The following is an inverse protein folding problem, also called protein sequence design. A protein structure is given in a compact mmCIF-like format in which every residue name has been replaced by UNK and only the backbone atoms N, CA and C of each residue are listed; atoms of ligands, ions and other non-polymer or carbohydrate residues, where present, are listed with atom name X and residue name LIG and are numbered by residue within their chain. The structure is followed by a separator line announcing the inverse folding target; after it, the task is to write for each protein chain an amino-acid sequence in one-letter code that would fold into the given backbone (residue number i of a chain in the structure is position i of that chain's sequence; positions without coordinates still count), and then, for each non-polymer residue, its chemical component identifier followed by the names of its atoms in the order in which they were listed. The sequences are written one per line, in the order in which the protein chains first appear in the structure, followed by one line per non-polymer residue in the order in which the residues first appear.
data_IF_451620342025
#
_entry.id   IF_451620342025
#
_cell.length_a   1.000
_cell.length_b   1.000
_cell.length_c   1.000
_cell.angle_alpha   90.00
_cell.angle_beta   90.00
_cell.angle_gamma   90.00
#
_symmetry.space_group_name_H-M   'P 1'
#
loop_
_entity.id
_entity.type
_entity.pdbx_description
1 polymer ?
#
# COMPACT_ATOMS: atom_id res chain seq x y z
N UNK A 1 2.23 -23.47 -5.96
CA UNK A 1 0.73 -23.56 -5.89
C UNK A 1 0.55 -22.19 -6.65
N UNK A 2 0.39 -20.84 -6.38
CA UNK A 2 0.22 -19.43 -6.84
C UNK A 2 1.08 -19.93 -8.55
N UNK A 3 2.16 -20.45 -8.54
CA UNK A 3 2.69 -19.93 -10.02
C UNK A 3 1.50 -21.05 -10.68
N UNK A 4 1.87 -22.27 -10.94
CA UNK A 4 0.27 -23.03 -11.52
C UNK A 4 -0.89 -22.63 -11.60
N UNK A 5 -1.95 -21.56 -10.54
CA UNK A 5 -2.41 -20.65 -11.23
C UNK A 5 -2.27 -19.80 -11.49
N UNK A 6 -1.63 -19.22 -12.15
CA UNK A 6 -1.29 -17.52 -12.88
C UNK A 6 -0.95 -18.49 -14.00
N UNK A 7 -0.39 -19.35 -14.39
CA UNK A 7 0.11 -20.41 -15.43
C UNK A 7 -1.30 -20.72 -16.02
N UNK A 8 -2.47 -20.97 -15.45
CA UNK A 8 -3.80 -21.66 -16.17
C UNK A 8 -4.81 -20.13 -16.64
N UNK A 9 -5.20 -19.82 -17.62
CA UNK A 9 -5.86 -19.16 -18.40
C UNK A 9 -7.70 -19.23 -18.04
N UNK A 10 -7.62 -20.73 -17.55
CA UNK A 10 -8.89 -20.88 -17.30
C UNK A 10 -9.54 -20.66 -15.76
N UNK A 11 -8.53 -20.53 -15.01
CA UNK A 11 -8.52 -20.19 -13.76
C UNK A 11 -9.13 -18.71 -13.52
N UNK A 12 -9.41 -18.23 -12.22
CA UNK A 12 -9.85 -16.66 -12.04
C UNK A 12 -8.63 -16.29 -11.81
N UNK A 13 -9.03 -14.32 -12.08
CA UNK A 13 -7.42 -13.57 -11.45
C UNK A 13 -7.27 -13.76 -10.07
N UNK A 14 -6.18 -13.71 -9.52
CA UNK A 14 -6.00 -13.02 -8.05
C UNK A 14 -5.91 -11.98 -7.43
N UNK A 15 -6.78 -11.45 -6.57
CA UNK A 15 -6.51 -10.15 -6.12
C UNK A 15 -5.73 -10.50 -4.93
N UNK A 16 -4.81 -9.16 -4.81
CA UNK A 16 -3.34 -9.39 -3.67
C UNK A 16 -3.49 -7.91 -3.20
N UNK A 17 -3.30 -7.92 -1.80
CA UNK A 17 -3.28 -6.48 -1.06
C UNK A 17 -1.76 -6.87 -0.61
N UNK A 18 -0.72 -6.21 -1.13
CA UNK A 18 0.92 -6.54 -1.24
C UNK A 18 1.76 -5.48 0.07
N UNK A 19 0.67 -4.93 0.48
CA UNK A 19 0.81 -3.63 1.62
C UNK A 19 0.43 -4.51 3.25
N UNK A 20 -0.56 -5.59 3.09
CA UNK A 20 -0.96 -6.43 4.09
C UNK A 20 -1.80 -5.87 5.27
N UNK A 21 -2.07 -4.16 4.78
CA UNK A 21 -2.41 -3.17 6.18
C UNK A 21 -3.39 -2.26 5.91
N UNK A 22 -4.72 -1.60 5.91
CA UNK A 22 -5.12 -0.41 5.51
C UNK A 22 -4.01 0.37 6.07
N UNK A 23 -4.18 1.82 5.41
CA UNK A 23 -3.32 2.79 6.13
C UNK A 23 -4.17 3.74 5.83
N UNK A 24 -4.04 5.22 6.51
CA UNK A 24 -4.49 6.47 6.15
C UNK A 24 -4.25 6.56 4.59
N UNK A 25 -5.00 7.64 4.21
CA UNK A 25 -5.03 7.64 2.93
C UNK A 25 -4.07 8.87 2.42
N UNK A 26 -2.93 9.09 2.77
CA UNK A 26 -2.27 9.88 2.20
C UNK A 26 -0.54 9.28 1.50
N UNK A 27 -0.49 8.14 1.65
CA UNK A 27 0.53 7.42 1.50
C UNK A 27 0.79 5.78 0.80
N UNK A 28 1.51 5.33 0.86
CA UNK A 28 1.49 3.98 0.38
C UNK A 28 2.91 3.39 1.18
N UNK A 29 2.63 2.26 2.02
CA UNK A 29 3.82 1.40 2.44
C UNK A 29 4.90 0.34 1.54
N UNK A 30 5.94 0.04 2.06
CA UNK A 30 6.44 -0.91 1.67
C UNK A 30 5.63 -2.09 1.14
N UNK A 31 5.81 -2.50 -0.17
CA UNK A 31 4.97 -3.76 -0.36
C UNK A 31 5.98 -5.08 -0.06
N UNK A 32 5.27 -6.23 0.30
CA UNK A 32 5.75 -7.28 0.44
C UNK A 32 6.62 -8.43 -1.01
N UNK A 33 7.80 -8.90 -0.96
CA UNK A 33 8.08 -9.02 -1.94
C UNK A 33 8.01 -10.40 -2.35
N UNK A 34 7.21 -11.06 -1.80
CA UNK A 34 6.65 -12.47 -1.80
C UNK A 34 5.00 -12.61 -2.71
N UNK A 35 4.94 -11.38 -3.28
CA UNK A 35 3.84 -10.88 -3.91
C UNK A 35 4.27 -10.87 -5.41
N UNK A 36 5.72 -10.48 -5.86
CA UNK A 36 5.92 -10.02 -6.96
C UNK A 36 7.17 -11.10 -7.44
N UNK A 37 7.47 -12.29 -6.75
CA UNK A 37 8.42 -12.96 -6.56
C UNK A 37 8.03 -14.16 -7.47
N UNK A 38 6.21 -14.16 -7.57
CA UNK A 38 5.42 -15.28 -8.27
C UNK A 38 5.76 -14.89 -9.97
N UNK A 39 5.68 -13.89 -10.48
CA UNK A 39 5.88 -13.91 -11.70
C UNK A 39 4.34 -14.19 -12.80
N UNK A 40 4.62 -13.33 -13.87
CA UNK A 40 2.92 -12.77 -14.55
C UNK A 40 2.94 -11.60 -14.59
N UNK A 41 1.42 -11.19 -14.94
CA UNK A 41 1.33 -9.92 -15.57
C UNK A 41 0.39 -9.28 -14.35
N UNK A 42 0.98 -7.82 -13.60
CA UNK A 42 0.37 -7.52 -12.51
C UNK A 42 -0.61 -6.29 -13.54
N UNK A 43 -1.92 -6.25 -12.83
CA UNK A 43 -2.19 -5.42 -13.09
C UNK A 43 -2.87 -4.46 -11.95
N UNK A 44 -1.73 -3.11 -11.68
CA UNK A 44 -2.22 -2.48 -10.44
C UNK A 44 -3.28 -1.62 -10.40
N UNK A 45 -3.84 -1.52 -9.34
CA UNK A 45 -4.91 -0.69 -9.00
C UNK A 45 -4.70 0.13 -8.04
N UNK A 46 -4.72 1.69 -8.22
CA UNK A 46 -4.82 2.74 -6.94
C UNK A 46 -6.18 3.16 -6.82
N UNK A 47 -6.39 3.01 -5.51
CA UNK A 47 -7.87 3.11 -4.28
C UNK A 47 -7.67 4.29 -3.66
N UNK A 48 -8.55 5.10 -3.60
CA UNK A 48 -8.40 6.27 -2.53
C UNK A 48 -9.36 6.45 -1.89
N UNK A 49 -9.78 6.44 -0.84
CA UNK A 49 -11.10 7.44 -0.25
C UNK A 49 -11.33 8.91 -0.09
N UNK A 50 -12.31 9.26 0.26
CA UNK A 50 -12.64 10.40 0.46
C UNK A 50 -12.89 10.49 1.85
N UNK A 51 -12.12 11.26 2.75
CA UNK A 51 -12.20 11.23 4.34
C UNK A 51 -13.40 12.27 4.72
N UNK A 52 -13.77 13.39 3.69
CA UNK A 52 -14.84 14.09 4.32
C UNK A 52 -16.30 13.28 4.26
N UNK A 53 -16.36 12.37 3.37
CA UNK A 53 -17.25 11.25 3.82
C UNK A 53 -17.47 10.65 4.81
N UNK A 54 -16.21 9.26 4.56
CA UNK A 54 -15.85 8.49 5.62
C UNK A 54 -14.52 8.08 5.56
N UNK A 55 -14.04 8.13 6.81
CA UNK A 55 -12.60 7.17 6.59
C UNK A 55 -12.00 6.25 7.33
N UNK A 56 -11.99 5.04 6.41
CA UNK A 56 -11.99 3.76 6.58
C UNK A 56 -11.18 3.12 7.07
N UNK A 57 -10.39 4.17 7.65
CA UNK A 57 -9.09 3.82 8.53
C UNK A 57 -9.07 3.54 10.36
N UNK A 58 -9.24 2.70 10.70
CA UNK A 58 -9.21 3.06 12.30
C UNK A 58 -8.05 2.86 12.88
N UNK A 59 -7.64 4.05 13.31
CA UNK A 59 -6.81 4.10 14.54
C UNK A 59 -7.13 3.87 15.88
N UNK A 60 -7.04 2.70 16.09
CA UNK A 60 -6.65 2.41 17.45
C UNK A 60 -6.48 2.81 18.45
N UNK A 61 -5.24 3.64 18.21
CA UNK A 61 -4.43 4.81 19.54
C UNK A 61 -5.24 5.97 19.48
N UNK A 62 -6.26 6.43 19.08
CA UNK A 62 -7.37 7.45 18.79
C UNK A 62 -8.59 7.25 18.97
N UNK A 63 -9.08 6.48 18.44
CA UNK A 63 -10.76 6.03 18.69
C UNK A 63 -11.05 4.63 18.79
N UNK A 64 -11.63 4.93 19.80
CA UNK A 64 -12.20 3.53 20.46
C UNK A 64 -13.20 3.14 19.44
N UNK A 65 -13.19 1.22 19.54
CA UNK A 65 -14.05 1.23 18.42
C UNK A 65 -15.59 1.00 17.98
N UNK A 66 -16.04 0.93 19.50
CA UNK A 66 -17.29 1.54 19.60
C UNK A 66 -18.29 2.62 18.66
N UNK A 67 -17.05 4.12 19.13
CA UNK A 67 -16.92 5.02 18.44
C UNK A 67 -16.69 5.26 16.32
N UNK A 68 -15.53 4.35 16.20
CA UNK A 68 -15.27 4.35 14.85
C UNK A 68 -16.41 3.78 14.42
N UNK A 69 -16.99 2.59 15.12
CA UNK A 69 -17.94 1.98 13.87
C UNK A 69 -19.45 2.66 14.20
N UNK A 70 -19.76 3.95 15.42
CA UNK A 70 -21.13 4.52 14.69
C UNK A 70 -20.41 5.68 14.04
N UNK A 71 -19.38 6.18 13.90
CA UNK A 71 -19.01 7.39 12.78
C UNK A 71 -19.37 6.51 11.51
N UNK A 72 -18.89 5.02 11.89
CA UNK A 72 -18.71 4.52 10.07
C UNK A 72 -20.62 4.04 9.88
N UNK A 73 -21.26 3.90 10.72
CA UNK A 73 -22.53 3.96 10.31
C UNK A 73 -23.43 4.91 10.05
N UNK A 74 -22.86 6.28 10.71
CA UNK A 74 -23.41 7.46 10.03
C UNK A 74 -23.35 8.36 9.81
N UNK A 75 -22.18 7.53 8.77
CA UNK A 75 -21.29 8.48 7.52
C UNK A 75 -22.46 8.38 6.57
N UNK A 76 -23.00 9.44 6.08
CA UNK A 76 -23.69 9.23 4.47
C UNK A 76 -23.57 8.25 3.51
N UNK A 77 -22.40 8.09 3.19
CA UNK A 77 -21.42 8.11 2.21
C UNK A 77 -20.34 6.98 2.81
N UNK A 78 -19.65 6.45 1.70
CA UNK A 78 -18.00 6.09 1.97
C UNK A 78 -17.76 6.14 0.19
N UNK A 79 -17.13 7.43 -0.03
CA UNK A 79 -16.55 7.54 -1.60
C UNK A 79 -15.51 7.41 -1.88
N UNK A 80 -15.28 6.40 -2.68
CA UNK A 80 -14.09 5.83 -3.23
C UNK A 80 -13.66 5.87 -4.39
N UNK A 81 -12.87 6.44 -5.00
CA UNK A 81 -11.98 6.47 -6.33
C UNK A 81 -11.26 5.41 -7.16
N UNK A 82 -11.42 4.62 -7.61
CA UNK A 82 -10.80 4.04 -8.26
C UNK A 82 -10.10 3.78 -9.66
N UNK A 83 -8.71 3.65 -9.97
CA UNK A 83 -8.54 3.37 -11.14
C UNK A 83 -7.46 2.54 -11.34
N UNK A 84 -7.61 1.90 -12.40
CA UNK A 84 -7.04 0.50 -12.91
C UNK A 84 -5.78 1.05 -14.13
N UNK A 85 -4.73 1.13 -13.45
CA UNK A 85 -3.36 1.07 -14.31
C UNK A 85 -3.27 0.16 -15.74
N UNK A 86 -2.26 0.38 -16.26
CA UNK A 86 -1.72 -0.55 -17.37
C UNK A 86 -1.13 -1.85 -16.79
N UNK A 87 -1.16 -2.67 -17.51
CA UNK A 87 -0.28 -4.20 -17.05
C UNK A 87 0.87 -3.65 -16.82
N UNK A 88 1.47 -3.76 -15.59
CA UNK A 88 2.71 -4.35 -15.32
C UNK A 88 3.49 -5.43 -15.58
N UNK A 89 5.00 -6.18 -15.90
CA UNK A 89 5.42 -7.22 -16.15
C UNK A 89 7.18 -6.90 -15.74
N UNK A 90 7.51 -7.49 -14.90
CA UNK A 90 9.05 -7.92 -14.48
C UNK A 90 9.52 -8.19 -15.96
N UNK A 91 10.65 -6.63 -15.50
CA UNK A 91 11.66 -6.89 -16.68
C UNK A 91 12.74 -7.81 -16.27
N UNK A 92 13.77 -8.34 -17.57
CA UNK A 92 14.45 -9.72 -17.12
C UNK A 92 15.38 -9.02 -15.99
N UNK A 93 16.25 -8.16 -16.15
CA UNK A 93 17.36 -7.94 -14.82
C UNK A 93 16.29 -7.40 -13.41
N UNK A 94 15.09 -7.28 -13.73
CA UNK A 94 14.43 -6.82 -11.98
C UNK A 94 14.66 -7.45 -11.40
N UNK A 95 14.72 -7.53 -10.24
CA UNK A 95 14.61 -8.14 -9.34
C UNK A 95 12.98 -8.04 -8.53
N UNK A 96 12.50 -8.53 -7.77
CA UNK A 96 11.04 -8.50 -7.25
C UNK A 96 11.07 -7.42 -6.17
N UNK A 97 12.19 -7.01 -5.65
CA UNK A 97 12.16 -6.01 -4.54
C UNK A 97 12.02 -4.48 -5.65
N UNK A 98 12.63 -4.70 -6.72
CA UNK A 98 12.67 -3.12 -7.83
C UNK A 98 11.22 -3.12 -8.29
N UNK A 99 10.63 -4.31 -9.19
CA UNK A 99 9.27 -4.71 -9.82
C UNK A 99 8.21 -3.95 -8.42
N UNK A 100 8.19 -4.30 -6.98
CA UNK A 100 7.13 -4.19 -6.12
C UNK A 100 7.36 -2.27 -5.69
N UNK A 101 8.46 -1.78 -6.33
CA UNK A 101 9.02 -0.50 -5.95
C UNK A 101 8.43 0.12 -7.02
N UNK A 102 8.62 0.12 -8.40
CA UNK A 102 7.98 0.54 -9.28
C UNK A 102 6.35 0.38 -9.94
N UNK A 103 5.86 -0.64 -8.99
CA UNK A 103 4.16 -0.88 -9.60
C UNK A 103 4.16 -0.10 -8.01
N UNK A 104 4.64 0.21 -6.81
CA UNK A 104 4.05 1.09 -5.81
C UNK A 104 4.47 2.22 -6.19
N UNK A 105 5.18 2.82 -7.05
CA UNK A 105 5.16 4.05 -7.55
C UNK A 105 4.55 4.44 -8.36
N UNK A 106 3.51 3.76 -9.21
CA UNK A 106 2.81 4.06 -10.21
C UNK A 106 1.44 4.33 -9.41
N UNK A 107 1.21 3.16 -8.37
CA UNK A 107 -0.35 3.49 -7.57
C UNK A 107 0.32 4.88 -6.78
N UNK A 108 0.80 5.36 -5.91
CA UNK A 108 1.46 6.44 -5.46
C UNK A 108 1.34 7.29 -6.18
N UNK A 109 1.78 8.06 -7.36
CA UNK A 109 1.52 8.63 -8.48
C UNK A 109 0.39 8.92 -8.99
N UNK A 110 -0.28 7.86 -9.58
CA UNK A 110 -1.73 7.96 -9.86
C UNK A 110 -2.92 8.28 -8.33
N UNK A 111 -2.25 7.96 -7.72
CA UNK A 111 -3.19 8.00 -6.22
C UNK A 111 -2.86 9.93 -5.39
N UNK A 112 -1.86 10.59 -6.08
CA UNK A 112 -1.18 11.52 -5.53
C UNK A 112 -0.95 10.97 -3.76
N UNK A 113 -0.01 10.32 -3.68
CA UNK A 113 0.53 9.81 -2.09
C UNK A 113 1.76 9.20 -2.21
N UNK A 114 2.11 9.44 -0.57
CA UNK A 114 3.86 9.83 -0.75
C UNK A 114 4.30 8.46 -0.27
N UNK A 115 5.07 8.12 -1.53
CA UNK A 115 5.86 6.37 -1.70
C UNK A 115 6.54 6.58 -0.53
N UNK A 116 6.47 5.82 0.94
CA UNK A 116 7.52 5.20 1.98
C UNK A 116 8.25 4.29 1.53
N UNK A 117 9.27 4.37 2.47
CA UNK A 117 10.28 3.23 2.63
C UNK A 117 9.75 1.86 3.73
N UNK A 118 8.46 2.42 4.56
CA UNK A 118 8.34 1.79 5.70
C UNK A 118 7.54 0.72 5.92
N UNK A 119 7.49 -0.77 6.59
CA UNK A 119 6.58 -1.39 6.46
C UNK A 119 5.37 -1.47 7.43
N UNK A 120 4.57 -1.21 6.95
CA UNK A 120 2.88 -1.59 7.96
C UNK A 120 3.01 -1.66 9.57
N UNK A 121 4.36 -2.74 9.63
CA UNK A 121 4.59 -3.36 11.11
C UNK A 121 4.88 -1.96 12.06
N UNK A 122 5.84 -0.75 11.41
CA UNK A 122 5.89 0.51 12.01
C UNK A 122 4.54 0.77 12.95
N UNK A 123 3.50 0.44 12.61
CA UNK A 123 1.81 0.58 13.33
C UNK A 123 2.35 0.18 14.73
N UNK A 124 2.78 -0.56 14.75
CA UNK A 124 2.36 -1.81 16.07
C UNK A 124 4.29 -1.49 16.82
N UNK A 125 5.52 -0.91 16.15
CA UNK A 125 6.60 -1.05 17.08
C UNK A 125 7.24 0.16 17.20
N UNK A 126 7.80 0.99 17.64
CA UNK A 126 8.58 2.55 17.68
C UNK A 126 9.71 1.95 16.09
N UNK A 127 10.06 3.49 15.54
CA UNK A 127 11.36 3.27 14.71
C UNK A 127 12.22 2.97 15.55
N UNK A 128 13.01 2.26 14.80
CA UNK A 128 14.58 2.27 15.29
C UNK A 128 15.20 3.04 15.63
N UNK A 129 16.35 3.48 16.03
CA UNK A 129 17.36 4.55 16.48
C UNK A 129 18.37 4.50 15.10
N UNK A 130 18.91 3.89 14.81
CA UNK A 130 19.42 4.28 13.33
C UNK A 130 18.54 4.50 12.48
N UNK A 131 17.31 4.29 12.09
CA UNK A 131 16.69 5.06 10.84
C UNK A 131 16.28 6.93 11.33
N UNK A 132 15.99 6.85 12.73
CA UNK A 132 15.95 8.33 13.36
C UNK A 132 17.18 8.98 12.82
N UNK A 133 18.49 8.60 13.52
CA UNK A 133 19.65 8.73 13.35
C UNK A 133 20.20 9.27 11.86
N UNK A 134 19.76 8.39 10.77
CA UNK A 134 19.96 8.36 9.63
C UNK A 134 18.83 9.58 8.71
N UNK A 135 18.10 9.77 9.33
CA UNK A 135 16.92 11.21 8.95
C UNK A 135 17.53 12.50 9.83
N UNK A 136 18.08 12.33 10.92
CA UNK A 136 18.94 13.44 11.82
C UNK A 136 20.22 14.22 10.91
N UNK A 137 20.31 12.98 10.47
CA UNK A 137 22.04 13.56 9.74
C UNK A 137 21.81 14.25 8.62
N UNK A 138 20.48 13.47 7.97
CA UNK A 138 20.38 14.23 6.36
C UNK A 138 19.36 15.39 6.22
N UNK A 139 18.92 15.50 7.68
CA UNK A 139 18.39 16.92 8.26
C UNK A 139 19.38 18.20 8.23
N UNK A 140 20.63 17.63 9.53
CA UNK A 140 21.84 18.77 9.42
C UNK A 140 22.88 18.57 8.13
N UNK A 141 22.51 18.04 7.41
CA UNK A 141 22.89 18.66 5.87
C UNK A 141 22.32 19.21 4.83
N UNK A 142 21.13 19.68 5.08
CA UNK A 142 20.17 20.72 4.51
C UNK A 142 20.39 22.24 5.42
N UNK A 143 20.80 21.97 6.50
CA UNK A 143 20.69 23.22 7.66
C UNK A 143 22.39 23.65 7.44
#
# INVERSE_FOLDING_TARGET
RIKEHIADKAKLPILIFPEGTCINNTSVMMFKKGSFEVGGTIHPVAIKYDPRFADPFWDSTKHSIISYVFKMLTSWAIVCNVWYLPPMVKEEEEDAVHFANRVKAAVAARGGMAVLPWDGGLKRKKVKESFKEEQQRKYCQIV
#
